data_IF_977708245067
#
_entry.id   IF_977708245067
#
_cell.length_a   1.000
_cell.length_b   1.000
_cell.length_c   1.000
_cell.angle_alpha   90.00
_cell.angle_beta   90.00
_cell.angle_gamma   90.00
#
_symmetry.space_group_name_H-M   'P 1'
#
loop_
_entity.id
_entity.type
_entity.pdbx_description
1 polymer ?
#
# COMPACT_ATOMS: atom_id res chain seq x y z
N UNK A 1 -11.17 -31.50 43.22
CA UNK A 1 -11.04 -31.41 41.71
C UNK A 1 -11.54 -29.66 41.40
N UNK A 2 -11.36 -28.93 41.70
CA UNK A 2 -11.51 -27.61 40.56
C UNK A 2 -10.30 -26.87 40.00
N UNK A 3 -8.90 -27.03 40.39
CA UNK A 3 -7.93 -25.94 39.75
C UNK A 3 -7.13 -27.32 38.33
N UNK A 4 -7.58 -28.51 38.35
CA UNK A 4 -6.94 -29.13 37.10
C UNK A 4 -7.92 -28.58 35.30
N UNK A 5 -9.29 -28.13 35.63
CA UNK A 5 -10.14 -27.63 34.92
C UNK A 5 -9.84 -26.52 34.38
N UNK A 6 -9.34 -25.64 35.06
CA UNK A 6 -9.39 -24.11 34.48
C UNK A 6 -7.72 -23.90 34.21
N UNK A 7 -7.18 -24.44 34.29
CA UNK A 7 -5.78 -24.62 33.80
C UNK A 7 -5.69 -24.95 31.94
N UNK A 8 -6.39 -26.14 31.95
CA UNK A 8 -6.86 -26.66 30.60
C UNK A 8 -8.08 -26.26 29.55
N UNK A 9 -8.76 -25.28 30.27
CA UNK A 9 -9.35 -24.51 29.38
C UNK A 9 -8.52 -22.87 29.14
N UNK A 10 -7.53 -22.22 29.70
CA UNK A 10 -6.51 -21.67 29.52
C UNK A 10 -5.58 -21.97 28.29
N UNK A 11 -5.42 -23.19 28.19
CA UNK A 11 -4.25 -23.15 27.78
C UNK A 11 -4.68 -23.61 26.15
N UNK A 12 -6.20 -24.55 26.34
CA UNK A 12 -6.91 -24.59 24.68
C UNK A 12 -7.20 -23.44 24.45
N UNK A 13 -7.11 -21.79 24.75
CA UNK A 13 -7.69 -21.03 24.11
C UNK A 13 -6.33 -20.30 23.46
N UNK A 14 -5.42 -20.95 24.23
CA UNK A 14 -3.32 -19.85 23.72
C UNK A 14 -3.26 -20.71 22.55
N UNK A 15 -3.93 -21.63 22.13
CA UNK A 15 -3.44 -22.39 20.80
C UNK A 15 -4.43 -22.65 19.91
N UNK A 16 -5.89 -22.04 20.06
CA UNK A 16 -6.68 -21.71 19.11
C UNK A 16 -6.44 -20.50 18.26
N UNK A 17 -5.77 -19.31 19.10
CA UNK A 17 -5.09 -17.84 18.43
C UNK A 17 -4.08 -18.06 17.56
N UNK A 18 -3.14 -18.71 17.35
CA UNK A 18 -1.91 -18.58 16.70
C UNK A 18 -2.64 -19.47 15.39
N UNK A 19 -3.58 -20.59 15.09
CA UNK A 19 -4.27 -21.10 14.05
C UNK A 19 -5.20 -20.11 13.16
N UNK A 20 -5.63 -19.30 14.20
CA UNK A 20 -6.83 -18.43 13.22
C UNK A 20 -5.94 -17.50 12.52
N UNK A 21 -4.90 -17.35 13.00
CA UNK A 21 -4.35 -16.27 11.83
C UNK A 21 -3.34 -16.94 10.78
N UNK A 22 -2.50 -17.96 10.89
CA UNK A 22 -2.40 -19.20 10.26
C UNK A 22 -3.30 -19.11 8.70
N UNK A 23 -4.39 -19.18 9.28
CA UNK A 23 -5.19 -19.90 8.47
C UNK A 23 -6.20 -18.60 7.36
N UNK A 24 -5.61 -17.26 8.01
CA UNK A 24 -5.90 -16.35 7.23
C UNK A 24 -5.20 -15.93 5.69
N UNK A 25 -4.24 -16.78 5.56
CA UNK A 25 -3.57 -16.59 4.21
C UNK A 25 -3.92 -17.60 3.70
N UNK A 26 -4.65 -18.70 4.28
CA UNK A 26 -4.55 -20.04 3.53
C UNK A 26 -5.84 -20.37 2.80
N UNK A 27 -6.89 -19.33 3.09
CA UNK A 27 -8.06 -19.54 2.15
C UNK A 27 -8.19 -18.96 0.91
N UNK A 28 -6.95 -17.48 1.00
CA UNK A 28 -7.24 -16.99 -0.87
C UNK A 28 -6.24 -17.37 -1.43
N UNK A 29 -4.91 -18.40 -0.84
CA UNK A 29 -3.54 -18.53 -1.15
C UNK A 29 -3.54 -19.70 -2.51
N UNK A 30 -4.82 -20.19 -1.98
CA UNK A 30 -5.19 -21.27 -3.03
C UNK A 30 -5.84 -20.86 -4.37
N UNK A 31 -6.81 -19.73 -4.37
CA UNK A 31 -6.73 -19.21 -5.49
C UNK A 31 -5.88 -19.08 -6.35
N UNK A 32 -5.69 -19.64 -8.08
CA UNK A 32 -5.62 -19.28 -8.93
C UNK A 32 -5.78 -18.56 -9.94
N UNK A 33 -4.94 -17.01 -9.97
CA UNK A 33 -6.25 -16.18 -10.26
C UNK A 33 -5.99 -15.59 -12.17
N UNK A 34 -5.10 -16.66 -12.32
CA UNK A 34 -4.84 -16.71 -14.18
C UNK A 34 -6.24 -16.81 -14.64
N UNK A 35 -7.82 -17.55 -14.36
CA UNK A 35 -9.17 -17.36 -14.70
C UNK A 35 -10.05 -15.99 -14.64
N UNK A 36 -9.30 -15.18 -13.51
CA UNK A 36 -10.19 -14.42 -13.10
C UNK A 36 -9.21 -12.51 -14.49
N UNK A 37 -8.03 -13.00 -14.52
CA UNK A 37 -6.75 -12.23 -14.94
C UNK A 37 -7.95 -12.32 -16.45
N UNK A 38 -8.00 -13.48 -17.17
CA UNK A 38 -8.56 -13.71 -18.15
C UNK A 38 -9.54 -13.21 -18.80
N UNK A 39 -10.87 -13.56 -17.25
CA UNK A 39 -11.84 -12.70 -17.73
C UNK A 39 -11.73 -11.46 -18.22
N UNK A 40 -11.08 -10.71 -16.70
CA UNK A 40 -10.60 -8.77 -17.05
C UNK A 40 -10.00 -8.77 -18.65
N UNK A 41 -9.36 -9.59 -18.91
CA UNK A 41 -8.97 -9.15 -20.40
C UNK A 41 -9.39 -9.61 -21.29
N UNK A 42 -10.51 -9.96 -21.59
CA UNK A 42 -12.08 -9.95 -22.47
C UNK A 42 -12.51 -8.54 -22.94
N UNK A 43 -12.53 -7.93 -21.81
CA UNK A 43 -13.66 -6.27 -21.68
C UNK A 43 -12.17 -5.17 -21.80
N UNK A 44 -11.44 -4.49 -22.65
CA UNK A 44 -10.29 -3.78 -22.88
C UNK A 44 -11.24 -2.88 -23.29
N UNK A 45 -11.14 -1.58 -22.62
CA UNK A 45 -11.85 -0.14 -22.81
C UNK A 45 -13.18 -0.09 -22.43
N UNK A 46 -14.12 -1.17 -21.93
CA UNK A 46 -15.43 -1.33 -21.79
C UNK A 46 -16.02 0.03 -20.63
N UNK A 47 -16.97 0.87 -21.63
CA UNK A 47 -17.62 1.41 -21.17
C UNK A 47 -17.85 1.40 -19.67
N UNK A 48 -17.85 2.38 -18.95
CA UNK A 48 -18.03 2.88 -16.85
C UNK A 48 -19.45 3.29 -17.16
N UNK A 49 -20.33 3.63 -18.23
CA UNK A 49 -22.02 3.81 -18.20
C UNK A 49 -22.67 3.21 -17.65
N UNK A 50 -22.90 1.97 -17.68
CA UNK A 50 -23.27 0.48 -17.11
C UNK A 50 -22.32 -0.26 -16.28
N UNK A 51 -22.22 0.24 -15.01
CA UNK A 51 -21.24 -0.70 -13.85
C UNK A 51 -22.04 -1.86 -13.64
N UNK A 52 -23.04 -2.27 -13.70
CA UNK A 52 -24.13 -3.96 -13.58
C UNK A 52 -23.41 -4.25 -14.90
N UNK A 53 -23.61 -3.95 -15.82
CA UNK A 53 -23.12 -4.61 -17.21
C UNK A 53 -22.29 -5.48 -17.45
N UNK A 54 -21.09 -4.27 -16.75
CA UNK A 54 -19.16 -4.14 -16.55
C UNK A 54 -19.39 -5.28 -15.31
N UNK A 55 -19.82 -5.36 -14.19
CA UNK A 55 -19.79 -5.99 -13.61
C UNK A 55 -20.17 -7.62 -13.46
N UNK A 56 -21.55 -7.69 -14.18
CA UNK A 56 -21.79 -8.77 -14.95
C UNK A 56 -21.18 -10.17 -15.14
N UNK A 57 -20.54 -8.96 -16.17
CA UNK A 57 -19.06 -9.73 -17.32
C UNK A 57 -17.99 -10.00 -16.89
N UNK A 58 -17.81 -9.02 -15.82
CA UNK A 58 -16.62 -9.17 -15.23
C UNK A 58 -16.66 -11.06 -14.21
N UNK A 59 -17.89 -10.82 -14.16
CA UNK A 59 -17.76 -12.05 -12.33
C UNK A 59 -18.99 -13.22 -13.00
N UNK A 60 -20.02 -13.37 -14.00
CA UNK A 60 -21.09 -14.35 -13.62
C UNK A 60 -19.97 -15.49 -14.63
N UNK A 61 -18.59 -15.49 -15.30
CA UNK A 61 -17.97 -16.65 -15.37
C UNK A 61 -17.36 -17.16 -14.48
N UNK A 62 -17.31 -16.76 -13.08
CA UNK A 62 -16.22 -16.67 -11.86
C UNK A 62 -17.35 -17.18 -10.28
N UNK A 63 -16.62 -18.20 -10.32
CA UNK A 63 -17.32 -19.70 -9.01
C UNK A 63 -17.65 -18.58 -7.46
N UNK A 64 -16.23 -17.94 -7.37
CA UNK A 64 -15.70 -17.51 -6.26
C UNK A 64 -15.93 -15.90 -6.01
N UNK A 65 -15.90 -15.12 -4.55
CA UNK A 65 -15.71 -13.75 -4.75
C UNK A 65 -14.56 -13.31 -4.65
N UNK A 66 -13.58 -14.10 -4.53
CA UNK A 66 -12.61 -13.50 -4.39
C UNK A 66 -12.21 -13.82 -5.92
N UNK A 67 -12.17 -14.51 -6.57
CA UNK A 67 -12.13 -15.00 -8.59
C UNK A 67 -12.56 -13.17 -9.01
N UNK A 68 -14.05 -13.25 -8.86
CA UNK A 68 -15.01 -11.75 -8.86
C UNK A 68 -14.20 -10.77 -8.88
N UNK A 69 -13.73 -10.54 -7.58
CA UNK A 69 -13.11 -9.67 -7.48
C UNK A 69 -11.97 -9.49 -8.24
N UNK A 70 -11.19 -10.59 -7.84
CA UNK A 70 -9.81 -10.41 -9.06
C UNK A 70 -9.89 -9.82 -9.90
N UNK A 71 -11.18 -10.11 -10.64
CA UNK A 71 -11.56 -9.80 -12.05
C UNK A 71 -11.70 -8.15 -12.30
N UNK A 72 -12.34 -7.75 -11.51
CA UNK A 72 -13.04 -6.69 -10.84
C UNK A 72 -11.59 -5.42 -11.01
N UNK A 73 -11.30 -6.12 -9.95
CA UNK A 73 -9.64 -5.32 -9.75
C UNK A 73 -9.11 -5.19 -10.67
N UNK A 74 -8.38 -6.33 -11.34
CA UNK A 74 -7.23 -6.78 -12.69
C UNK A 74 -8.04 -5.55 -13.62
N UNK A 75 -8.89 -6.08 -13.76
CA UNK A 75 -10.45 -4.85 -15.12
C UNK A 75 -9.71 -3.09 -14.80
N UNK A 76 -10.29 -2.54 -13.55
CA UNK A 76 -10.16 -1.27 -13.06
C UNK A 76 -8.25 -1.06 -13.03
N UNK A 77 -7.53 -1.74 -12.58
CA UNK A 77 -5.90 -1.40 -12.54
C UNK A 77 -5.27 -1.06 -14.26
N UNK A 78 -6.15 -2.51 -15.04
CA UNK A 78 -5.93 -2.52 -16.66
C UNK A 78 -6.25 -1.40 -17.47
N UNK A 79 -7.58 -0.51 -17.38
CA UNK A 79 -8.53 -0.08 -17.94
C UNK A 79 -8.37 1.69 -17.58
N UNK A 80 -8.14 1.89 -16.81
CA UNK A 80 -8.46 3.32 -15.74
C UNK A 80 -6.67 3.69 -15.86
N UNK A 81 -6.92 5.12 -16.26
CA UNK A 81 -5.36 6.30 -16.16
C UNK A 81 -5.49 7.00 -14.72
N UNK A 82 -4.39 7.21 -14.33
CA UNK A 82 -4.62 8.20 -13.45
C UNK A 82 -4.41 9.63 -13.99
N UNK A 83 -5.11 10.91 -13.67
CA UNK A 83 -4.77 12.28 -13.63
C UNK A 83 -4.56 13.12 -13.09
N UNK A 84 -3.12 12.62 -13.50
CA UNK A 84 -2.58 13.86 -12.67
C UNK A 84 -2.71 15.31 -13.07
N UNK A 85 -3.39 15.93 -13.85
CA UNK A 85 -3.68 16.78 -14.11
C UNK A 85 -5.01 17.96 -12.83
N UNK A 86 -5.71 16.42 -12.90
CA UNK A 86 -7.14 16.34 -11.73
C UNK A 86 -6.67 16.72 -10.16
N UNK A 87 -5.20 15.36 -10.64
CA UNK A 87 -5.04 15.16 -8.70
C UNK A 87 -3.93 16.77 -8.11
N UNK A 88 -3.45 17.15 -8.99
CA UNK A 88 -2.78 19.02 -8.72
C UNK A 88 -3.98 19.90 -8.66
N UNK A 89 -5.08 19.81 -9.65
CA UNK A 89 -5.98 20.69 -9.05
C UNK A 89 -6.88 20.82 -7.60
N UNK A 90 -6.88 19.26 -7.51
CA UNK A 90 -7.52 19.07 -6.20
C UNK A 90 -6.19 19.36 -5.17
N UNK A 91 -5.20 18.53 -5.05
CA UNK A 91 -4.35 19.37 -4.23
C UNK A 91 -3.86 20.98 -3.75
N UNK A 92 -3.86 21.85 -5.02
CA UNK A 92 -4.02 23.21 -4.79
C UNK A 92 -4.84 23.64 -3.90
N UNK A 93 -6.45 23.20 -4.52
CA UNK A 93 -7.32 23.56 -3.65
C UNK A 93 -7.75 23.05 -2.87
N UNK A 94 -7.78 22.26 -1.91
CA UNK A 94 -7.59 21.26 -0.81
C UNK A 94 -6.78 22.78 0.24
N UNK A 95 -5.42 22.42 -0.41
CA UNK A 95 -4.38 22.92 0.40
C UNK A 95 -4.45 25.27 0.98
N UNK A 96 -5.37 25.15 -0.78
CA UNK A 96 -5.62 26.75 -0.21
C UNK A 96 -6.67 26.72 0.52
N UNK A 97 -8.24 25.89 0.80
CA UNK A 97 -9.23 25.61 1.46
C UNK A 97 -9.03 24.52 2.80
N UNK A 98 -8.03 24.64 3.45
CA UNK A 98 -7.92 23.94 4.21
C UNK A 98 -8.39 24.26 5.69
N UNK A 99 -8.06 25.78 6.01
CA UNK A 99 -8.50 25.97 6.85
C UNK A 99 -10.14 27.05 7.16
N UNK A 100 -10.77 26.12 5.89
CA UNK A 100 -12.36 26.78 5.67
C UNK A 100 -13.24 25.47 5.11
N UNK A 101 -13.28 24.91 5.87
CA UNK A 101 -14.18 23.02 5.67
C UNK A 101 -15.24 23.36 5.01
N UNK A 102 -16.18 24.76 5.33
CA UNK A 102 -17.82 25.02 4.83
C UNK A 102 -16.99 25.22 3.07
N UNK A 103 -15.99 25.84 2.45
CA UNK A 103 -15.69 26.31 1.61
C UNK A 103 -15.12 24.99 0.67
N UNK A 104 -14.25 24.21 1.45
CA UNK A 104 -13.90 22.71 1.39
C UNK A 104 -15.13 21.89 0.71
N UNK A 105 -16.20 21.48 1.37
CA UNK A 105 -17.32 21.16 1.28
C UNK A 105 -18.21 21.72 0.00
N UNK A 106 -17.85 22.65 0.11
CA UNK A 106 -18.90 22.97 -1.28
C UNK A 106 -18.02 23.05 -2.66
N UNK A 107 -16.82 22.74 -2.45
CA UNK A 107 -15.89 22.76 -3.39
C UNK A 107 -15.86 20.78 -4.15
N UNK A 108 -16.40 20.38 -3.03
CA UNK A 108 -16.15 18.56 -3.69
C UNK A 108 -16.81 18.53 -4.43
N UNK A 109 -18.53 18.94 -4.49
CA UNK A 109 -19.87 18.83 -5.24
C UNK A 109 -18.94 18.92 -7.17
N UNK A 110 -19.06 20.03 -7.42
CA UNK A 110 -18.91 20.33 -8.88
C UNK A 110 -17.15 19.55 -9.05
N UNK A 111 -16.18 19.29 -8.27
CA UNK A 111 -15.48 18.51 -8.66
C UNK A 111 -15.03 16.80 -8.73
N UNK A 112 -16.04 16.69 -7.81
CA UNK A 112 -16.61 14.88 -7.99
C UNK A 112 -17.71 14.12 -9.26
N UNK A 113 -18.45 15.88 -9.78
CA UNK A 113 -18.55 15.69 -11.58
C UNK A 113 -17.76 15.90 -12.11
N UNK A 114 -17.08 16.47 -12.03
CA UNK A 114 -15.68 16.80 -13.17
C UNK A 114 -15.33 15.22 -13.09
N UNK A 115 -14.60 14.66 -11.85
CA UNK A 115 -13.63 13.47 -11.92
C UNK A 115 -14.61 12.15 -12.74
N UNK A 116 -15.77 12.58 -12.14
CA UNK A 116 -16.83 11.38 -12.79
C UNK A 116 -17.05 11.26 -14.22
N UNK A 117 -17.12 12.58 -14.67
CA UNK A 117 -17.26 12.93 -16.15
C UNK A 117 -16.11 12.33 -16.78
N UNK A 118 -15.03 13.03 -16.50
CA UNK A 118 -13.58 12.49 -16.88
C UNK A 118 -13.62 10.82 -17.10
N UNK A 119 -13.84 9.96 -15.70
CA UNK A 119 -13.72 9.28 -15.51
C UNK A 119 -14.55 8.35 -16.82
N UNK A 120 -15.88 8.52 -16.93
CA UNK A 120 -16.97 8.11 -18.27
C UNK A 120 -16.48 8.51 -19.11
N UNK A 121 -15.74 9.64 -20.05
CA UNK A 121 -15.39 9.89 -21.22
C UNK A 121 -13.63 9.65 -21.56
N UNK A 122 -12.79 9.65 -20.72
CA UNK A 122 -11.98 9.14 -21.06
C UNK A 122 -11.56 8.01 -20.18
N UNK A 123 -11.85 7.59 -19.41
CA UNK A 123 -11.03 6.33 -18.55
C UNK A 123 -9.82 6.85 -17.82
N UNK A 124 -10.70 8.05 -17.28
CA UNK A 124 -9.06 8.58 -16.30
C UNK A 124 -9.88 9.06 -15.05
N UNK A 125 -8.95 9.10 -13.77
CA UNK A 125 -9.59 9.31 -12.70
C UNK A 125 -8.23 9.46 -11.87
N UNK A 126 -8.58 10.32 -10.51
CA UNK A 126 -7.90 10.10 -9.15
C UNK A 126 -8.13 8.99 -8.28
N UNK A 127 -7.22 8.99 -6.85
CA UNK A 127 -7.34 7.96 -5.95
C UNK A 127 -9.03 7.49 -5.97
N UNK A 128 -9.98 8.58 -5.61
CA UNK A 128 -10.95 8.78 -4.62
C UNK A 128 -11.86 7.68 -6.05
N UNK A 129 -11.69 8.28 -7.07
CA UNK A 129 -12.69 7.56 -8.19
C UNK A 129 -12.09 6.07 -8.72
N UNK A 130 -10.88 5.89 -8.43
CA UNK A 130 -10.29 4.63 -8.42
C UNK A 130 -11.27 3.42 -7.32
N UNK A 131 -10.93 4.35 -6.43
CA UNK A 131 -11.99 3.15 -4.68
C UNK A 131 -13.12 3.20 -5.10
N UNK A 132 -13.70 4.85 -5.89
CA UNK A 132 -15.21 4.17 -5.92
C UNK A 132 -15.74 3.56 -6.98
N UNK A 133 -15.06 3.33 -8.13
CA UNK A 133 -15.16 2.43 -9.38
C UNK A 133 -15.15 0.60 -8.31
N UNK A 134 -14.21 0.51 -8.38
CA UNK A 134 -13.70 -0.53 -7.35
C UNK A 134 -14.94 -0.81 -6.78
N UNK A 135 -15.62 -0.08 -5.71
CA UNK A 135 -17.03 -0.34 -4.70
C UNK A 135 -18.06 -0.77 -5.37
N UNK A 136 -18.04 0.11 -6.20
CA UNK A 136 -19.28 0.12 -7.48
C UNK A 136 -19.67 -0.78 -7.94
N UNK A 137 -18.49 -1.63 -9.05
CA UNK A 137 -18.45 -2.78 -9.50
C UNK A 137 -18.73 -4.18 -8.91
N UNK A 138 -17.81 -3.88 -7.23
CA UNK A 138 -17.74 -4.92 -6.47
C UNK A 138 -19.56 -4.94 -5.62
N UNK A 139 -19.80 -4.11 -5.80
CA UNK A 139 -21.61 -3.63 -5.25
C UNK A 139 -22.45 -4.65 -5.85
N UNK A 140 -22.47 -3.96 -7.53
CA UNK A 140 -23.24 -5.11 -8.31
C UNK A 140 -22.97 -6.20 -8.25
N UNK A 141 -21.81 -6.94 -7.72
CA UNK A 141 -21.60 -8.39 -7.81
C UNK A 141 -22.07 -9.13 -6.89
N UNK A 142 -22.49 -8.29 -5.47
CA UNK A 142 -22.96 -8.62 -4.22
C UNK A 142 -21.93 -8.23 -3.28
N UNK A 143 -20.56 -7.86 -3.65
CA UNK A 143 -19.54 -8.63 -3.03
C UNK A 143 -19.24 -6.96 -1.69
N UNK A 144 -19.46 -7.51 -0.54
CA UNK A 144 -18.57 -5.71 0.16
C UNK A 144 -17.71 -5.42 0.48
N UNK A 145 -17.66 -3.95 -0.16
CA UNK A 145 -16.26 -3.56 -0.37
C UNK A 145 -16.12 -1.87 -0.02
N UNK A 146 -15.86 -1.73 0.66
CA UNK A 146 -16.00 -0.30 1.05
C UNK A 146 -14.78 0.82 0.58
N UNK A 147 -14.89 1.88 0.74
CA UNK A 147 -13.65 2.98 0.17
C UNK A 147 -13.61 3.36 1.82
N UNK A 148 -11.82 3.26 1.62
CA UNK A 148 -11.06 3.70 2.90
C UNK A 148 -10.89 5.17 2.67
N UNK A 149 -10.48 6.57 3.46
CA UNK A 149 -10.20 7.26 3.17
C UNK A 149 -9.20 7.21 4.22
N UNK A 150 -7.39 8.31 4.07
CA UNK A 150 -6.35 8.09 4.87
C UNK A 150 -5.03 8.92 3.74
N UNK A 151 -4.59 8.56 4.49
CA UNK A 151 -3.01 9.24 4.73
C UNK A 151 -2.43 8.09 3.25
N UNK A 152 -2.03 8.43 2.48
CA UNK A 152 -0.82 7.96 1.67
C UNK A 152 0.51 8.90 1.80
N UNK A 153 1.69 8.14 1.70
CA UNK A 153 2.77 8.60 2.05
C UNK A 153 3.96 8.21 1.07
N UNK A 154 4.36 9.27 0.47
CA UNK A 154 5.53 8.82 -0.33
C UNK A 154 6.41 9.86 0.29
N UNK A 155 7.66 9.87 -0.64
CA UNK A 155 8.85 10.46 -0.74
C UNK A 155 8.81 12.47 -1.17
N UNK A 156 7.17 12.40 -1.45
CA UNK A 156 7.00 14.15 -1.81
C UNK A 156 5.55 14.44 -1.03
N UNK A 157 4.84 13.60 -0.35
CA UNK A 157 3.64 13.88 0.16
C UNK A 157 3.76 12.87 1.75
N UNK A 158 3.31 14.17 2.88
CA UNK A 158 3.35 13.27 4.31
C UNK A 158 4.64 12.96 4.15
N UNK A 159 5.85 13.57 4.47
CA UNK A 159 7.27 13.00 4.69
C UNK A 159 7.55 13.85 5.77
N UNK A 160 6.89 14.71 6.40
CA UNK A 160 7.02 14.67 7.92
C UNK A 160 5.62 15.56 8.31
N UNK A 161 6.05 16.35 9.75
CA UNK A 161 4.96 17.20 10.13
C UNK A 161 3.82 16.52 10.64
N UNK A 162 2.21 17.59 10.61
CA UNK A 162 1.18 16.57 10.93
C UNK A 162 0.81 15.80 10.05
N UNK A 163 0.83 15.82 8.94
CA UNK A 163 0.70 15.49 7.44
C UNK A 163 -1.05 15.62 7.41
N UNK A 164 -1.63 15.09 6.25
CA UNK A 164 -3.14 15.50 6.02
C UNK A 164 -3.73 14.06 5.30
N UNK A 165 -5.09 13.80 5.38
CA UNK A 165 -5.59 12.75 4.46
C UNK A 165 -5.90 13.15 3.13
N UNK A 166 -5.02 12.45 2.09
CA UNK A 166 -5.15 12.78 0.63
C UNK A 166 -4.97 11.74 -0.57
N UNK A 167 -5.46 10.41 0.32
CA UNK A 167 -5.64 9.24 -0.51
C UNK A 167 -6.75 8.50 0.34
N UNK A 168 -7.21 7.77 -0.85
CA UNK A 168 -8.85 6.81 -0.90
C UNK A 168 -8.22 5.55 -1.61
N UNK A 169 -8.69 4.28 -0.80
CA UNK A 169 -8.37 3.14 -1.17
C UNK A 169 -9.77 2.07 -1.06
N UNK A 170 -9.10 1.20 -0.68
CA UNK A 170 -10.54 -0.13 -0.38
C UNK A 170 -10.25 -0.96 0.64
N UNK A 171 -11.44 -1.16 0.75
CA UNK A 171 -11.63 -2.42 1.85
C UNK A 171 -12.41 -3.45 1.41
N UNK A 172 -11.84 -4.75 1.05
CA UNK A 172 -13.08 -5.55 0.34
C UNK A 172 -13.19 -6.94 1.62
N UNK A 173 -14.94 -7.55 1.42
CA UNK A 173 -14.67 -8.72 2.37
C UNK A 173 -14.92 -10.00 1.98
N UNK A 174 -14.09 -10.97 2.05
CA UNK A 174 -13.89 -12.01 1.25
C UNK A 174 -14.06 -13.26 1.88
N UNK A 175 -14.73 -14.32 1.64
CA UNK A 175 -14.72 -15.24 2.95
C UNK A 175 -15.24 -15.19 4.81
N UNK A 176 -15.58 -13.65 4.77
CA UNK A 176 -15.96 -12.97 5.62
C UNK A 176 -14.86 -12.28 6.48
N UNK A 177 -13.67 -12.38 5.83
CA UNK A 177 -12.11 -11.10 6.14
C UNK A 177 -12.49 -10.53 5.53
N UNK A 178 -11.98 -9.21 5.85
CA UNK A 178 -11.21 -8.18 5.67
C UNK A 178 -10.26 -7.70 4.96
N UNK A 179 -9.67 -7.14 3.64
CA UNK A 179 -8.22 -7.88 2.74
C UNK A 179 -8.57 -5.78 2.58
N UNK A 180 -7.10 -5.53 2.56
CA UNK A 180 -7.18 -4.42 1.92
C UNK A 180 -6.61 -4.24 1.10
N UNK A 181 -7.08 -2.89 -0.27
CA UNK A 181 -6.82 -3.30 -1.37
C UNK A 181 -6.34 -1.42 -2.25
N UNK A 182 -5.59 -1.42 -2.63
CA UNK A 182 -5.24 -0.01 -3.85
C UNK A 182 -4.95 -0.26 -5.16
N UNK A 183 -5.99 -0.10 -5.58
CA UNK A 183 -5.98 0.27 -7.57
C UNK A 183 -5.66 0.91 -8.27
N UNK A 184 -5.23 2.38 -7.23
CA UNK A 184 -4.71 3.27 -7.62
C UNK A 184 -2.97 2.97 -7.68
N UNK A 185 -2.73 2.91 -6.76
CA UNK A 185 -0.88 2.39 -6.62
C UNK A 185 -0.44 1.02 -7.44
N UNK A 186 -1.73 0.58 -7.71
CA UNK A 186 -1.56 -1.22 -8.34
C UNK A 186 -1.48 -0.77 -10.16
N UNK A 187 -2.03 -0.02 -10.55
CA UNK A 187 -2.39 0.65 -11.87
C UNK A 187 -0.51 1.36 -12.40
N UNK A 188 -0.07 1.46 -11.82
CA UNK A 188 1.42 2.60 -12.37
C UNK A 188 1.52 3.42 -11.68
N UNK A 189 2.35 4.58 -11.81
CA UNK A 189 3.67 5.49 -11.40
C UNK A 189 2.95 7.19 -11.98
N UNK A 190 3.26 8.01 -11.43
CA UNK A 190 3.73 9.10 -11.87
C UNK A 190 4.97 9.72 -12.28
N UNK A 191 5.46 10.31 -13.47
CA UNK A 191 6.42 10.49 -13.88
C UNK A 191 6.11 11.82 -13.86
N UNK A 192 6.99 12.24 -12.89
CA UNK A 192 6.63 14.09 -11.95
C UNK A 192 7.63 15.23 -13.21
N UNK A 193 8.41 14.47 -13.60
CA UNK A 193 9.41 15.20 -14.55
C UNK A 193 8.47 16.13 -15.53
N UNK A 194 7.60 14.38 -16.29
CA UNK A 194 7.07 14.55 -17.47
C UNK A 194 5.53 15.16 -17.01
N UNK A 195 5.25 15.37 -15.97
CA UNK A 195 3.51 15.00 -15.23
C UNK A 195 2.98 14.44 -16.13
N UNK A 196 3.28 13.01 -16.68
CA UNK A 196 2.48 11.77 -17.52
C UNK A 196 2.44 10.64 -16.48
N UNK A 197 0.82 10.12 -16.37
CA UNK A 197 0.97 8.91 -16.08
C UNK A 197 1.70 7.78 -16.70
N UNK A 198 2.42 6.83 -16.07
CA UNK A 198 3.01 5.32 -16.31
C UNK A 198 2.26 4.28 -16.06
N UNK A 199 1.73 3.59 -17.44
CA UNK A 199 0.39 2.30 -16.22
C UNK A 199 1.51 1.26 -16.46
N UNK A 200 1.93 1.06 -15.37
CA UNK A 200 3.12 -0.37 -14.99
C UNK A 200 2.19 -1.12 -13.74
N UNK A 201 1.23 -1.96 -14.12
CA UNK A 201 0.27 -3.20 -13.47
C UNK A 201 1.16 -3.61 -12.79
N UNK A 202 0.80 -3.69 -11.44
CA UNK A 202 1.17 -4.81 -10.71
C UNK A 202 0.12 -5.17 -9.68
N UNK A 203 0.82 -6.29 -8.57
CA UNK A 203 -0.15 -7.53 -7.93
C UNK A 203 -0.16 -6.35 -6.15
N UNK A 204 0.78 -5.91 -6.14
CA UNK A 204 1.31 -5.38 -4.89
C UNK A 204 0.43 -5.26 -3.89
N UNK A 205 -0.43 -4.09 -4.73
CA UNK A 205 -1.75 -4.00 -3.58
C UNK A 205 -2.74 -4.62 -3.65
N UNK A 206 -2.75 -5.76 -4.02
CA UNK A 206 -4.20 -6.09 -4.31
C UNK A 206 -4.17 -7.34 -3.09
N UNK A 207 -4.92 -7.47 -2.36
CA UNK A 207 -5.34 -7.97 -0.88
C UNK A 207 -3.99 -7.44 -0.05
N UNK A 208 -3.03 -6.88 0.04
CA UNK A 208 -2.16 -6.20 0.40
C UNK A 208 -2.14 -6.96 2.07
N UNK A 209 -0.98 -7.90 2.51
CA UNK A 209 -0.56 -7.77 3.95
C UNK A 209 -0.60 -6.54 4.86
N UNK A 210 -1.71 -6.18 5.66
CA UNK A 210 -1.98 -5.39 6.65
C UNK A 210 -0.67 -4.67 7.50
N UNK A 211 0.35 -5.33 7.12
CA UNK A 211 1.63 -4.57 8.03
C UNK A 211 2.62 -4.08 7.71
N UNK A 212 2.51 -4.33 5.69
CA UNK A 212 3.48 -3.54 4.82
C UNK A 212 2.20 -2.52 4.21
N UNK A 213 0.79 -3.00 4.02
CA UNK A 213 0.01 -1.91 3.33
C UNK A 213 0.27 -0.55 4.41
N UNK A 214 0.13 -0.89 6.27
CA UNK A 214 0.60 0.32 7.00
C UNK A 214 1.74 1.28 7.21
N UNK A 215 2.42 0.27 6.00
CA UNK A 215 3.59 1.86 5.81
C UNK A 215 3.33 2.78 5.01
N UNK A 216 2.58 2.89 4.27
CA UNK A 216 2.56 4.11 3.28
C UNK A 216 1.27 4.25 2.99
N UNK A 217 0.34 2.99 3.76
CA UNK A 217 -1.27 3.56 3.78
C UNK A 217 -1.57 3.79 5.20
N UNK A 218 -2.25 4.86 6.08
CA UNK A 218 -2.51 4.85 7.40
C UNK A 218 -4.32 6.23 7.37
N UNK A 219 -5.02 5.00 7.65
CA UNK A 219 -6.46 5.46 7.40
C UNK A 219 -7.24 6.28 8.42
N UNK A 220 -8.36 6.85 7.75
CA UNK A 220 -8.95 8.24 9.44
C UNK A 220 -9.42 6.94 10.32
N UNK A 221 -10.03 5.99 10.08
CA UNK A 221 -10.79 5.05 10.91
C UNK A 221 -9.97 3.88 10.63
N UNK A 222 -8.89 3.74 11.72
CA UNK A 222 -7.94 2.68 12.24
C UNK A 222 -8.25 1.39 12.84
N UNK A 223 -9.72 1.13 12.62
CA UNK A 223 -10.34 -0.08 12.32
C UNK A 223 -9.75 -0.91 10.95
N UNK A 224 -9.17 -0.06 9.66
CA UNK A 224 -9.02 -0.51 8.40
C UNK A 224 -7.93 -0.78 8.10
N UNK A 225 -6.59 -0.52 9.72
CA UNK A 225 -5.29 -0.56 9.48
C UNK A 225 -4.95 -2.65 9.42
N UNK A 226 -6.66 -3.40 9.88
CA UNK A 226 -6.10 -4.59 10.05
C UNK A 226 -5.12 -5.09 10.46
N UNK A 227 -4.51 -4.21 12.00
CA UNK A 227 -3.39 -4.76 12.81
C UNK A 227 -3.90 -5.02 14.09
N UNK A 228 -3.26 -5.90 14.97
CA UNK A 228 -3.52 -6.18 16.66
C UNK A 228 -2.78 -5.26 17.04
N UNK A 229 -1.68 -4.87 16.91
CA UNK A 229 -0.98 -3.30 17.16
C UNK A 229 -1.10 -2.31 16.28
N UNK A 230 -1.88 -1.25 16.63
CA UNK A 230 -1.92 0.08 15.64
C UNK A 230 -0.55 0.91 15.66
N UNK A 231 0.13 1.17 14.95
CA UNK A 231 1.30 2.37 14.91
C UNK A 231 0.02 3.97 14.86
N UNK A 232 0.89 4.39 16.21
CA UNK A 232 0.26 5.72 16.10
C UNK A 232 0.56 6.58 14.67
N UNK A 233 -0.22 7.46 14.41
CA UNK A 233 -0.73 8.63 13.25
C UNK A 233 0.72 9.60 13.07
N UNK A 234 1.23 9.25 14.20
CA UNK A 234 2.65 9.97 14.40
C UNK A 234 4.01 9.03 14.04
N UNK A 235 3.79 8.05 14.51
CA UNK A 235 4.90 6.84 14.17
C UNK A 235 5.07 6.57 12.42
N UNK A 236 3.61 6.74 11.69
CA UNK A 236 3.55 6.45 10.31
C UNK A 236 4.33 7.07 9.84
N UNK A 237 4.17 8.68 10.24
CA UNK A 237 4.35 10.17 9.58
C UNK A 237 6.15 10.16 9.51
N UNK A 238 6.47 9.72 10.79
CA UNK A 238 7.72 9.55 11.28
C UNK A 238 8.91 8.38 10.96
N UNK A 239 8.01 7.06 10.62
CA UNK A 239 9.02 5.93 10.16
C UNK A 239 9.58 6.30 8.60
N UNK A 240 10.17 5.16 7.76
CA UNK A 240 11.14 5.51 6.87
C UNK A 240 10.23 5.32 5.67
N UNK A 241 10.17 6.22 4.32
CA UNK A 241 9.31 5.93 3.37
C UNK A 241 9.84 4.94 2.14
N UNK A 242 8.53 4.06 2.44
CA UNK A 242 9.02 2.61 1.53
C UNK A 242 8.37 2.85 0.23
N UNK A 243 8.80 2.25 -0.77
CA UNK A 243 8.75 2.14 -1.97
C UNK A 243 7.71 0.57 -2.22
N UNK A 244 6.85 0.82 -3.41
CA UNK A 244 6.06 -0.39 -3.73
C UNK A 244 7.10 -1.63 -3.74
N UNK A 245 8.31 -2.13 -4.12
CA UNK A 245 9.00 -2.76 -4.49
C UNK A 245 9.47 -3.92 -3.37
N UNK A 246 8.98 -3.46 -1.92
CA UNK A 246 9.18 -3.74 -0.63
C UNK A 246 8.20 -5.30 -0.84
N UNK A 247 6.99 -4.49 -1.49
CA UNK A 247 6.04 -6.39 -1.60
C UNK A 247 6.69 -7.21 -2.06
N UNK A 248 7.44 -7.05 -3.08
CA UNK A 248 8.18 -8.09 -3.57
C UNK A 248 9.02 -8.96 -3.06
N UNK A 249 9.59 -8.65 -2.19
CA UNK A 249 10.31 -9.16 -1.00
C UNK A 249 9.62 -9.34 0.35
N UNK A 250 8.55 -8.92 0.82
CA UNK A 250 8.37 -8.49 2.11
C UNK A 250 8.80 -8.20 3.11
N UNK A 251 9.55 -7.32 2.39
CA UNK A 251 10.53 -6.70 3.09
C UNK A 251 10.08 -5.41 4.13
N UNK A 252 10.79 -5.37 4.95
CA UNK A 252 10.34 -3.94 5.95
C UNK A 252 11.50 -3.90 7.44
N UNK A 253 11.74 -2.58 6.89
CA UNK A 253 13.00 -1.43 7.90
C UNK A 253 12.28 -1.45 9.36
N UNK A 254 13.49 -1.58 10.29
CA UNK A 254 13.62 -1.78 11.72
C UNK A 254 13.87 -0.66 12.20
N UNK A 255 14.94 -1.00 11.52
CA UNK A 255 16.54 0.15 12.53
C UNK A 255 16.99 0.84 11.11
N UNK A 256 16.96 2.47 11.10
CA UNK A 256 16.63 3.10 11.90
C UNK A 256 15.25 3.09 12.09
N UNK A 257 14.07 3.09 12.94
CA UNK A 257 12.77 3.33 12.82
C UNK A 257 11.99 4.36 12.90
N UNK A 258 13.16 5.66 12.75
CA UNK A 258 12.70 6.98 12.24
C UNK A 258 13.41 7.29 10.62
N UNK A 259 12.19 8.19 9.92
CA UNK A 259 13.10 9.07 8.89
C UNK A 259 14.23 9.18 8.68
N UNK A 260 14.15 11.03 9.67
CA UNK A 260 15.15 11.36 9.86
C UNK A 260 16.10 10.60 11.08
N UNK A 261 17.48 10.87 10.86
CA UNK A 261 18.71 9.81 11.53
C UNK A 261 19.80 10.33 11.43
N UNK A 262 19.98 10.62 12.97
CA UNK A 262 21.61 11.73 12.98
C UNK A 262 22.35 10.33 13.41
N UNK A 263 23.91 10.51 12.64
CA UNK A 263 24.89 9.88 12.78
C UNK A 263 26.20 11.15 12.88
N UNK A 264 27.45 10.11 13.62
CA UNK A 264 28.59 10.75 13.66
C UNK A 264 29.76 10.40 12.27
N UNK A 265 30.02 11.06 12.04
CA UNK A 265 30.99 10.80 11.00
C UNK A 265 32.09 9.78 11.36
N UNK A 266 32.67 8.62 10.47
CA UNK A 266 33.13 7.85 10.86
C UNK A 266 33.00 6.30 11.52
N UNK A 267 31.45 6.92 12.32
CA UNK A 267 31.28 5.81 12.97
C UNK A 267 30.11 4.50 12.61
N UNK A 268 29.95 3.31 12.21
CA UNK A 268 28.95 2.47 11.69
C UNK A 268 27.81 2.95 12.37
N UNK A 269 26.58 3.13 11.32
CA UNK A 269 25.31 2.96 12.00
C UNK A 269 24.62 1.78 11.06
N UNK A 270 23.78 0.95 12.20
CA UNK A 270 23.49 -0.63 11.76
C UNK A 270 21.53 -0.20 11.10
N UNK A 271 21.76 -0.77 10.07
CA UNK A 271 20.45 -0.54 9.53
C UNK A 271 19.52 -2.21 9.46
N UNK A 272 18.32 -2.56 9.94
CA UNK A 272 18.12 -3.88 10.41
C UNK A 272 16.65 -3.56 9.80
N UNK A 273 16.12 -4.86 8.92
CA UNK A 273 15.04 -5.06 8.17
C UNK A 273 14.51 -6.61 8.42
N UNK A 274 13.09 -6.75 8.34
CA UNK A 274 12.69 -8.41 8.05
C UNK A 274 12.30 -8.56 6.59
N UNK A 275 13.20 -9.57 6.48
CA UNK A 275 12.47 -10.39 5.10
C UNK A 275 11.54 -10.99 5.29
N UNK A 276 10.79 -11.49 3.47
CA UNK A 276 9.46 -12.70 4.19
C UNK A 276 10.57 -14.01 3.43
N UNK A 277 9.41 -14.70 4.04
CA UNK A 277 10.00 -16.16 4.14
C UNK A 277 9.93 -16.59 2.69
N UNK A 278 10.79 -17.04 1.96
CA UNK A 278 10.86 -17.43 0.88
C UNK A 278 11.58 -16.48 -0.21
N UNK A 279 11.51 -15.03 0.16
CA UNK A 279 12.25 -14.15 -0.18
C UNK A 279 13.38 -14.38 -0.55
N UNK A 280 14.02 -14.11 -1.84
CA UNK A 280 15.49 -14.02 -2.39
C UNK A 280 16.02 -12.66 -2.86
N UNK A 281 16.89 -12.35 -2.14
CA UNK A 281 17.65 -10.80 -1.93
C UNK A 281 19.28 -10.78 -2.47
N UNK A 282 19.25 -11.00 -3.61
CA UNK A 282 20.50 -11.00 -4.37
C UNK A 282 21.33 -9.51 -3.72
N UNK A 283 20.74 -8.68 -3.90
CA UNK A 283 21.58 -7.73 -3.49
C UNK A 283 21.17 -6.73 -2.73
N UNK A 284 21.54 -5.99 -1.83
CA UNK A 284 21.41 -4.62 -0.85
C UNK A 284 22.46 -3.92 -1.19
N UNK A 285 21.68 -2.48 -1.29
CA UNK A 285 23.04 -1.50 -1.67
C UNK A 285 22.19 -0.59 -1.60
N UNK A 286 23.26 0.47 -0.77
CA UNK A 286 23.19 1.83 -0.16
C UNK A 286 23.45 3.37 -1.38
N UNK A 287 22.32 4.24 -1.27
CA UNK A 287 22.48 4.91 -2.54
C UNK A 287 22.31 6.79 -2.26
N UNK A 288 22.98 7.14 -2.50
CA UNK A 288 23.05 8.60 -1.80
C UNK A 288 23.88 9.27 -3.45
N UNK A 289 22.62 10.26 -3.65
CA UNK A 289 22.70 10.91 -5.46
C UNK A 289 23.25 10.02 -6.26
N UNK A 290 24.27 9.70 -7.07
CA UNK A 290 24.46 8.85 -7.50
C UNK A 290 25.62 7.61 -7.17
N UNK A 291 25.88 7.93 -6.57
CA UNK A 291 26.72 7.03 -6.20
C UNK A 291 25.95 5.67 -4.76
N UNK A 292 26.12 4.67 -5.34
CA UNK A 292 25.74 3.63 -4.66
C UNK A 292 26.57 2.35 -4.45
N UNK A 293 26.10 1.87 -3.44
CA UNK A 293 27.53 1.14 -2.51
C UNK A 293 26.75 0.04 -2.03
N UNK A 294 27.37 -1.26 -3.18
CA UNK A 294 26.90 -2.64 -1.73
C UNK A 294 26.90 -2.93 -0.69
N UNK A 295 25.92 -3.55 0.48
CA UNK A 295 26.44 -3.69 1.47
C UNK A 295 26.45 -5.16 2.16
N UNK A 296 27.44 -5.78 2.85
CA UNK A 296 26.85 -7.51 3.35
C UNK A 296 26.31 -7.36 4.04
N UNK A 297 24.95 -7.84 3.99
CA UNK A 297 23.76 -8.04 4.81
C UNK A 297 23.95 -9.54 5.65
N UNK A 298 23.79 -9.87 6.82
CA UNK A 298 23.82 -10.61 8.04
C UNK A 298 22.66 -10.91 8.49
N UNK A 299 22.68 -11.78 9.07
CA UNK A 299 21.12 -12.08 9.55
C UNK A 299 21.56 -11.69 11.35
N UNK A 300 20.30 -11.30 11.28
CA UNK A 300 20.35 -10.76 13.57
C UNK A 300 20.21 -12.19 14.35
N UNK A 301 21.18 -12.16 15.13
CA UNK A 301 21.45 -13.56 15.88
C UNK A 301 20.20 -13.76 16.47
N UNK A 302 19.98 -14.95 16.36
CA UNK A 302 18.92 -15.84 16.87
C UNK A 302 17.55 -15.55 16.07
N UNK A 303 17.61 -14.99 14.86
CA UNK A 303 16.22 -14.53 13.74
C UNK A 303 15.87 -14.98 12.72
N UNK A 304 15.09 -16.25 12.21
CA UNK A 304 15.24 -16.47 10.85
C UNK A 304 14.58 -15.51 10.09
N UNK A 305 14.10 -14.23 10.27
CA UNK A 305 13.87 -13.45 9.03
C UNK A 305 14.08 -11.86 9.08
N UNK A 306 15.29 -11.65 10.18
CA UNK A 306 16.12 -10.03 10.43
C UNK A 306 17.25 -10.28 10.19
N UNK A 307 17.43 -9.07 9.31
CA UNK A 307 19.16 -9.30 8.28
C UNK A 307 19.56 -7.48 9.06
N UNK A 308 20.30 -7.12 9.34
CA UNK A 308 21.38 -6.18 9.37
C UNK A 308 22.36 -6.00 8.39
N UNK A 309 23.01 -4.85 7.93
CA UNK A 309 23.99 -4.39 7.50
C UNK A 309 24.52 -3.53 8.26
N UNK A 310 26.10 -2.63 8.46
CA UNK A 310 26.47 -1.93 9.18
C UNK A 310 26.83 -0.90 7.81
N UNK A 311 26.61 0.67 8.18
CA UNK A 311 27.10 1.22 7.30
C UNK A 311 27.59 2.53 7.62
N UNK A 312 28.91 3.04 6.95
CA UNK A 312 29.64 4.18 7.72
C UNK A 312 29.43 5.51 6.73
N UNK A 313 29.22 7.12 6.89
CA UNK A 313 29.07 7.74 6.72
C UNK A 313 30.28 8.77 6.41
N UNK A 314 31.02 8.92 5.77
CA UNK A 314 32.42 9.44 5.59
C UNK A 314 32.63 11.12 5.17
N UNK A 315 31.12 11.80 4.93
CA UNK A 315 30.98 13.24 4.40
C UNK A 315 30.07 13.52 5.45
N UNK A 316 30.43 14.67 6.30
CA UNK A 316 29.15 15.39 7.06
C UNK A 316 27.96 16.39 6.08
N UNK A 317 27.05 16.71 6.83
CA UNK A 317 25.84 17.29 6.24
C UNK A 317 24.93 16.60 6.13
N UNK A 318 23.73 16.77 5.32
CA UNK A 318 22.36 16.56 5.25
C UNK A 318 22.54 15.43 4.17
N UNK A 319 21.82 14.01 3.66
CA UNK A 319 22.10 13.21 3.14
C UNK A 319 20.90 12.59 2.89
N UNK A 320 20.31 12.57 1.37
CA UNK A 320 19.15 11.13 1.54
C UNK A 320 19.61 10.54 0.98
N UNK A 321 19.27 8.89 1.94
CA UNK A 321 19.91 7.89 1.98
C UNK A 321 18.49 7.00 1.33
N UNK A 322 18.92 5.81 0.06
CA UNK A 322 18.14 5.53 -0.34
C UNK A 322 18.63 3.88 -0.29
N UNK A 323 17.47 2.90 0.45
CA UNK A 323 18.06 1.69 0.17
C UNK A 323 17.66 0.66 -0.88
N UNK A 324 18.57 0.11 -1.33
CA UNK A 324 17.91 -0.49 -2.59
C UNK A 324 18.00 -2.31 -2.43
N UNK A 325 17.26 -3.12 -3.32
CA UNK A 325 17.22 -4.62 -3.27
C UNK A 325 16.93 -4.79 -4.71
N UNK A 326 18.06 -5.67 -5.41
CA UNK A 326 18.26 -5.92 -6.62
C UNK A 326 18.13 -4.92 -7.50
N UNK A 327 18.37 -3.69 -6.97
CA UNK A 327 18.33 -2.18 -8.23
C UNK A 327 17.54 -1.68 -8.06
N UNK A 328 16.21 -2.25 -7.50
CA UNK A 328 15.27 -1.06 -7.39
C UNK A 328 14.98 -0.52 -5.88
N UNK A 329 14.67 0.53 -5.75
CA UNK A 329 14.27 1.27 -4.32
C UNK A 329 13.44 0.71 -3.49
N UNK A 330 13.77 0.31 -2.25
CA UNK A 330 13.05 -0.70 -1.22
C UNK A 330 12.39 0.54 -0.07
N UNK A 331 13.29 1.50 0.68
CA UNK A 331 12.52 2.90 1.37
C UNK A 331 13.92 3.16 1.36
N UNK A 332 14.05 4.78 2.09
CA UNK A 332 14.26 6.00 2.17
C UNK A 332 14.20 6.60 4.13
N UNK A 333 15.58 7.01 3.90
CA UNK A 333 15.75 7.79 5.22
C UNK A 333 16.71 9.11 4.99
N UNK A 334 16.23 10.59 5.69
CA UNK A 334 17.27 11.40 5.60
C UNK A 334 18.14 11.35 6.61
N UNK A 335 20.15 11.29 6.81
CA UNK A 335 21.21 11.20 7.22
C UNK A 335 21.32 12.86 7.64
N UNK A 336 21.38 13.52 8.90
CA UNK A 336 22.19 14.20 9.59
C UNK A 336 23.48 13.34 10.39
N UNK A 337 25.10 13.92 8.90
CA UNK A 337 25.90 13.16 9.61
C UNK A 337 26.53 14.75 10.14
N UNK A 338 26.89 14.21 11.55
CA UNK A 338 27.52 15.44 12.30
C UNK A 338 29.43 15.40 11.96
#
# INVERSE_FOLDING_TARGET
MPVLMRILFLVICSLLVPAALVAQQAHVTRVRWARADSVAACYPGHAVTDLKVLSDKLTLPLSTDAEKFRAIYTWVCTNIEYDYTLFKTNQRQTFKLRDNPAALAAWWRPFSQRVFRVLVRHHRTVCTGYAYLLRELAHHAGIRCVMVHGYGRSGQVNVRGEGHANHSWNAVQLGGQWYLCDATWSSGSIDTSLGIFIKDYNDRYFLAEPALFARNHYPLDTAYLNLREKPSLHDFLYAPIIYSNIYDYKAMPLIPSTFDVEVVKGEPVMFEFRKGEGAVMDRVSVRKGTLSEDVTVVPVDGSDDRYCFDYTFNTRGRQVVHILIDERYAWTYTVQVQ
#
